data_IF_518100563265
#
_entry.id   IF_518100563265
#
_cell.length_a   1.000
_cell.length_b   1.000
_cell.length_c   1.000
_cell.angle_alpha   90.00
_cell.angle_beta   90.00
_cell.angle_gamma   90.00
#
_symmetry.space_group_name_H-M   'P 1'
#
loop_
_entity.id
_entity.type
_entity.pdbx_description
1 polymer ?
#
# COMPACT_ATOMS: atom_id res chain seq x y z
N UNK A 1 13.66 -2.90 -16.82
CA UNK A 1 12.92 -1.33 -16.24
C UNK A 1 12.77 -1.23 -15.19
N UNK A 2 13.30 -0.76 -14.28
CA UNK A 2 12.51 -0.26 -12.59
C UNK A 2 11.53 0.72 -12.76
N UNK A 3 10.16 0.41 -12.44
CA UNK A 3 8.76 1.13 -12.74
C UNK A 3 8.29 1.64 -11.42
N UNK A 4 9.04 0.51 -10.41
CA UNK A 4 8.62 0.46 -9.06
C UNK A 4 9.74 2.14 -8.52
N UNK A 5 10.62 1.58 -7.81
CA UNK A 5 11.49 3.16 -7.76
C UNK A 5 10.71 4.15 -7.83
N UNK A 6 10.53 5.05 -9.45
CA UNK A 6 9.56 6.30 -8.74
C UNK A 6 8.70 6.70 -7.96
N UNK A 7 7.77 5.26 -7.51
CA UNK A 7 6.50 4.65 -7.36
C UNK A 7 6.72 5.31 -5.47
N UNK A 8 8.09 4.61 -5.58
CA UNK A 8 8.49 4.53 -3.98
C UNK A 8 9.06 5.65 -3.76
N UNK A 9 9.97 6.99 -4.58
CA UNK A 9 10.09 7.95 -3.87
C UNK A 9 9.03 8.75 -4.11
N UNK A 10 7.79 8.57 -4.43
CA UNK A 10 6.46 9.31 -4.37
C UNK A 10 5.94 8.74 -3.54
N UNK A 11 6.22 8.16 -2.48
CA UNK A 11 4.89 7.31 -1.69
C UNK A 11 5.52 7.69 -0.75
N UNK A 12 7.47 7.28 -0.50
CA UNK A 12 7.84 8.27 0.47
C UNK A 12 7.74 9.94 0.93
N UNK A 13 7.71 10.47 -0.48
CA UNK A 13 7.70 12.33 0.11
C UNK A 13 6.14 12.20 0.42
N UNK A 14 5.15 11.42 -0.06
CA UNK A 14 3.64 11.45 0.69
C UNK A 14 3.83 11.50 1.91
N UNK A 15 4.52 10.52 2.45
CA UNK A 15 4.41 10.04 3.70
C UNK A 15 4.91 10.78 4.51
N UNK A 16 6.31 11.53 4.10
CA UNK A 16 7.03 12.31 5.06
C UNK A 16 6.03 13.86 5.07
N UNK A 17 5.33 14.13 3.92
CA UNK A 17 4.22 15.63 4.09
C UNK A 17 3.38 15.13 4.40
N UNK A 18 2.85 14.20 4.90
CA UNK A 18 1.21 13.99 5.11
C UNK A 18 0.49 14.29 3.89
N UNK A 19 0.83 13.73 2.79
CA UNK A 19 0.07 13.82 1.47
C UNK A 19 -0.27 13.03 1.06
N UNK A 20 -1.09 12.96 -0.16
CA UNK A 20 -1.77 11.55 -0.57
C UNK A 20 -1.56 11.67 -2.46
N UNK A 21 -1.37 10.68 -2.95
CA UNK A 21 -1.47 10.87 -4.65
C UNK A 21 -1.33 9.36 -4.92
N UNK A 22 -2.25 9.52 -6.00
CA UNK A 22 -2.88 8.00 -6.62
C UNK A 22 -1.60 7.21 -6.89
N UNK A 23 -1.48 6.28 -6.35
CA UNK A 23 -0.07 5.42 -6.46
C UNK A 23 -0.62 3.93 -7.13
N UNK A 24 -1.64 3.92 -6.85
CA UNK A 24 -2.06 2.23 -6.76
C UNK A 24 -2.63 2.06 -8.45
N UNK A 25 -2.10 1.12 -8.93
CA UNK A 25 -2.33 0.53 -10.61
C UNK A 25 -3.16 -0.51 -10.27
N UNK A 26 -3.39 -1.37 -11.88
CA UNK A 26 -3.62 -2.56 -11.69
C UNK A 26 -2.70 -3.62 -11.62
N UNK A 27 -1.29 -3.03 -11.31
CA UNK A 27 -0.03 -4.05 -11.18
C UNK A 27 0.22 -3.67 -9.50
N UNK A 28 -0.09 -2.40 -8.83
CA UNK A 28 0.56 -2.31 -7.49
C UNK A 28 -0.67 -2.14 -6.39
N UNK A 29 -0.46 -2.63 -5.55
CA UNK A 29 -1.50 -2.58 -4.10
C UNK A 29 -0.80 -2.21 -3.18
N UNK A 30 -1.55 -0.81 -2.13
CA UNK A 30 -0.68 -0.50 -1.51
C UNK A 30 -1.90 -0.83 -0.05
N UNK A 31 -1.14 -1.57 1.27
CA UNK A 31 -1.95 -1.99 2.76
C UNK A 31 -0.95 -1.87 3.74
N UNK A 32 -2.17 -1.40 4.76
CA UNK A 32 -1.41 -1.78 6.14
C UNK A 32 -0.72 -2.92 6.54
N UNK A 33 -0.39 -2.79 7.48
CA UNK A 33 0.14 -4.28 7.86
C UNK A 33 -1.20 -4.78 8.48
N UNK A 34 -1.31 -5.28 8.92
CA UNK A 34 -2.84 -5.82 9.91
C UNK A 34 -2.05 -6.16 11.73
N UNK A 35 -3.49 -6.04 12.31
CA UNK A 35 -2.88 -5.96 13.83
C UNK A 35 -3.66 -7.02 14.35
N UNK A 36 -4.10 -8.04 13.54
CA UNK A 36 -4.57 -9.40 14.11
C UNK A 36 -4.47 -10.36 12.78
N UNK A 37 -4.68 -11.90 13.27
CA UNK A 37 -4.08 -12.90 12.30
C UNK A 37 -5.85 -12.98 11.34
N UNK A 38 -6.82 -13.07 11.72
CA UNK A 38 -8.17 -12.53 10.55
C UNK A 38 -7.66 -11.52 9.58
N UNK A 39 -7.35 -10.80 10.27
CA UNK A 39 -6.96 -9.92 9.33
C UNK A 39 -6.53 -9.40 8.29
N UNK A 40 -4.88 -10.79 8.32
CA UNK A 40 -3.98 -11.48 7.95
C UNK A 40 -4.74 -12.51 6.48
N UNK A 41 -5.53 -13.09 7.14
CA UNK A 41 -6.46 -14.21 6.11
C UNK A 41 -7.03 -13.23 4.99
N UNK A 42 -7.77 -12.46 5.58
CA UNK A 42 -8.93 -11.47 4.36
C UNK A 42 -7.76 -10.86 3.56
N UNK A 43 -6.40 -10.11 3.93
CA UNK A 43 -5.40 -9.61 2.82
C UNK A 43 -4.94 -10.30 2.30
N UNK A 44 -4.38 -12.03 3.32
CA UNK A 44 -3.66 -12.99 1.85
C UNK A 44 -4.73 -12.93 0.82
N UNK A 45 -6.26 -13.08 1.04
CA UNK A 45 -7.13 -13.56 0.06
C UNK A 45 -7.21 -12.38 -1.43
N UNK A 46 -7.20 -11.20 -0.73
CA UNK A 46 -7.23 -10.04 -1.50
C UNK A 46 -5.87 -10.06 -2.78
N UNK A 47 -4.75 -10.19 -1.99
CA UNK A 47 -3.62 -10.04 -2.48
C UNK A 47 -3.20 -11.41 -3.27
N UNK A 48 -3.77 -12.60 -2.92
CA UNK A 48 -3.61 -13.61 -4.08
C UNK A 48 -4.33 -13.17 -4.87
N UNK A 49 -5.86 -13.29 -4.89
CA UNK A 49 -6.30 -12.58 -6.31
C UNK A 49 -5.82 -11.78 -7.18
N UNK A 50 -5.80 -10.69 -6.80
CA UNK A 50 -5.16 -9.44 -7.31
C UNK A 50 -3.26 -10.38 -8.21
N UNK A 51 -2.20 -10.76 -7.42
CA UNK A 51 -1.71 -11.39 -7.86
C UNK A 51 -1.86 -12.44 -8.74
N UNK A 52 -2.22 -13.34 -8.37
CA UNK A 52 -3.21 -14.43 -9.62
C UNK A 52 -3.50 -13.76 -10.52
N UNK A 53 -4.27 -12.98 -10.75
CA UNK A 53 -5.10 -11.99 -12.26
C UNK A 53 -4.09 -11.39 -12.54
N UNK A 54 -3.49 -10.62 -12.13
CA UNK A 54 -2.78 -9.24 -13.03
C UNK A 54 -1.39 -9.52 -12.63
N UNK A 55 -0.98 -10.62 -11.69
CA UNK A 55 0.55 -10.31 -11.44
C UNK A 55 1.14 -8.49 -10.41
N UNK A 56 1.74 -8.67 -10.11
CA UNK A 56 2.52 -7.27 -9.47
C UNK A 56 2.90 -6.89 -8.20
N UNK A 57 2.86 -5.94 -7.76
CA UNK A 57 3.55 -5.59 -6.41
C UNK A 57 2.46 -5.33 -5.27
N UNK A 58 3.28 -6.02 -3.95
CA UNK A 58 2.03 -5.10 -2.78
C UNK A 58 3.19 -4.87 -1.72
N UNK A 59 2.92 -3.24 -1.46
CA UNK A 59 3.37 -2.45 -0.59
C UNK A 59 2.78 -3.06 0.85
N UNK A 60 3.18 -2.88 2.11
CA UNK A 60 2.76 -3.23 3.24
C UNK A 60 3.15 -2.72 4.34
N UNK A 61 2.61 -1.71 4.89
CA UNK A 61 2.80 -0.79 5.85
C UNK A 61 2.91 0.41 5.62
N UNK A 62 1.64 0.74 4.93
CA UNK A 62 1.54 1.81 4.72
C UNK A 62 -0.20 1.86 4.55
N UNK A 63 -0.87 3.30 5.17
CA UNK A 63 -1.89 3.53 5.68
C UNK A 63 -2.62 4.51 4.99
N UNK A 64 -3.98 4.41 4.02
CA UNK A 64 -4.44 5.58 3.22
C UNK A 64 -5.42 6.32 4.45
N UNK A 65 -5.27 7.18 4.56
CA UNK A 65 -6.01 7.41 5.74
C UNK A 65 -6.97 9.00 5.73
N UNK A 66 -8.20 8.98 5.75
CA UNK A 66 -8.81 9.90 4.99
C UNK A 66 -9.02 11.52 5.58
N UNK A 67 -8.89 11.08 7.06
CA UNK A 67 -9.01 12.23 8.24
C UNK A 67 -7.77 12.44 8.23
N UNK A 68 -7.69 14.27 8.88
CA UNK A 68 -8.50 15.03 8.23
C UNK A 68 -8.76 15.56 6.90
N UNK A 69 -7.59 14.90 6.26
CA UNK A 69 -6.94 15.06 4.49
C UNK A 69 -6.57 13.89 4.60
N UNK A 70 -7.27 13.49 3.31
CA UNK A 70 -6.19 12.41 2.91
C UNK A 70 -4.87 11.94 2.23
N UNK A 71 -3.80 11.26 3.36
CA UNK A 71 -2.89 11.10 3.04
C UNK A 71 -2.25 9.77 3.89
N UNK A 72 -1.19 9.55 3.06
CA UNK A 72 -0.23 7.86 3.35
C UNK A 72 0.20 8.36 4.55
N UNK A 73 -0.25 7.06 5.76
CA UNK A 73 0.24 7.17 6.78
C UNK A 73 1.82 5.90 7.07
N UNK A 74 2.68 5.83 7.50
CA UNK A 74 3.92 4.83 7.65
C UNK A 74 2.93 4.14 9.05
N UNK A 75 2.21 2.30 9.06
CA UNK A 75 2.24 2.38 10.23
C UNK A 75 3.65 1.01 10.50
N UNK A 76 4.01 0.35 9.66
CA UNK A 76 5.31 -0.50 9.86
C UNK A 76 5.11 -1.83 10.77
N UNK A 77 5.77 -2.35 10.75
CA UNK A 77 5.73 -3.47 11.05
C UNK A 77 5.26 -3.84 12.73
N UNK A 78 4.32 -4.47 13.02
CA UNK A 78 4.34 -4.35 14.73
C UNK A 78 3.63 -6.48 14.79
#
# INVERSE_FOLDING_TARGET
MDSLTPILNKLETCVRHEAWESLETDWLEIKPVPSTGHAWDSIRDSVGAFLNTRGGVVILGIKDEQQPQRHFTFTGYT
#
